data_IF_596969845391
#
_entry.id   IF_596969845391
#
_cell.length_a   1.000
_cell.length_b   1.000
_cell.length_c   1.000
_cell.angle_alpha   90.00
_cell.angle_beta   90.00
_cell.angle_gamma   90.00
#
_symmetry.space_group_name_H-M   'P 1'
#
loop_
_entity.id
_entity.type
_entity.pdbx_description
1 polymer ?
#
# COMPACT_ATOMS: atom_id res chain seq x y z
N UNK A 1 -10.32 6.16 1.18
CA UNK A 1 -9.23 5.83 2.11
C UNK A 1 -9.86 4.65 2.38
N UNK A 2 -9.33 3.50 2.76
CA UNK A 2 -9.47 2.21 2.69
C UNK A 2 -8.91 1.89 3.89
N UNK A 3 -9.80 1.30 5.22
CA UNK A 3 -8.78 0.41 6.22
C UNK A 3 -8.58 -0.93 6.18
N UNK A 4 -7.38 -1.40 5.75
CA UNK A 4 -7.17 -2.53 5.75
C UNK A 4 -6.13 -3.28 7.22
N UNK A 5 -6.89 -4.22 8.22
CA UNK A 5 -6.44 -4.29 9.24
C UNK A 5 -6.34 -2.89 10.25
N UNK A 6 -5.45 -2.74 10.71
CA UNK A 6 -4.68 -1.57 11.87
C UNK A 6 -4.07 -0.25 10.55
N UNK A 7 -4.00 -0.58 9.72
CA UNK A 7 -3.47 0.39 8.35
C UNK A 7 -4.82 0.96 8.14
N UNK A 8 -4.56 2.23 7.30
CA UNK A 8 -4.67 3.68 6.56
C UNK A 8 -4.41 3.19 5.32
N UNK A 9 -5.24 2.80 4.47
CA UNK A 9 -4.70 3.08 2.95
C UNK A 9 -5.19 4.11 2.45
N UNK A 10 -4.40 5.46 1.82
CA UNK A 10 -4.43 6.24 0.60
C UNK A 10 -4.01 5.74 -1.02
N UNK A 11 -4.63 6.26 -2.16
CA UNK A 11 -3.88 5.84 -3.34
C UNK A 11 -3.41 7.18 -3.79
N UNK A 12 -3.13 7.50 -4.61
CA UNK A 12 -2.68 8.60 -5.28
C UNK A 12 -2.68 8.45 -6.66
N UNK A 13 -2.47 9.26 -7.75
CA UNK A 13 -2.01 9.32 -8.61
C UNK A 13 -0.99 9.89 -8.49
N UNK A 14 0.02 8.73 -9.95
CA UNK A 14 1.37 9.24 -9.86
C UNK A 14 1.36 9.03 -11.33
N UNK A 15 2.42 10.43 -11.94
CA UNK A 15 2.35 11.22 -12.98
C UNK A 15 3.49 10.10 -14.07
N UNK A 16 3.12 8.80 -13.67
CA UNK A 16 4.39 7.73 -14.01
C UNK A 16 3.36 6.83 -14.95
N UNK A 17 3.81 6.82 -16.18
CA UNK A 17 3.36 6.12 -17.37
C UNK A 17 3.24 4.52 -17.06
N UNK A 18 4.12 3.58 -16.74
CA UNK A 18 4.23 2.54 -16.40
C UNK A 18 3.29 2.17 -15.15
N UNK A 19 3.30 2.95 -14.02
CA UNK A 19 3.08 2.95 -12.65
C UNK A 19 2.03 4.40 -12.12
N UNK A 20 1.06 4.42 -13.03
CA UNK A 20 0.05 5.47 -12.94
C UNK A 20 -0.46 5.63 -11.33
N UNK A 21 -0.08 4.70 -10.53
CA UNK A 21 -1.28 4.63 -9.21
C UNK A 21 -0.22 4.18 -7.73
N UNK A 22 -0.21 4.89 -6.71
CA UNK A 22 0.53 4.64 -5.98
C UNK A 22 -0.30 4.58 -4.79
N UNK A 23 -0.17 3.17 -3.97
CA UNK A 23 -0.93 2.96 -2.63
C UNK A 23 0.09 3.40 -1.34
N UNK A 24 -0.67 3.51 -0.19
CA UNK A 24 0.32 4.01 0.62
C UNK A 24 0.09 3.79 2.23
N UNK A 25 -0.24 2.71 2.61
CA UNK A 25 -0.43 2.12 3.90
C UNK A 25 0.24 2.92 5.20
N UNK A 26 -0.22 3.41 6.16
CA UNK A 26 0.00 3.32 7.42
C UNK A 26 -0.15 3.21 8.51
N UNK A 27 0.32 2.87 9.70
CA UNK A 27 -0.03 2.08 11.21
C UNK A 27 1.53 3.08 11.89
N UNK A 28 1.00 3.97 12.93
CA UNK A 28 1.87 4.78 13.87
C UNK A 28 2.86 5.13 12.49
N UNK A 29 3.83 5.20 13.18
CA UNK A 29 5.21 5.50 12.51
C UNK A 29 5.87 5.31 10.67
N UNK A 30 5.29 4.02 10.94
CA UNK A 30 5.31 2.81 9.91
C UNK A 30 5.03 3.54 8.43
N UNK A 31 5.06 3.27 7.68
CA UNK A 31 4.69 3.54 6.07
C UNK A 31 5.02 2.16 5.27
N UNK A 32 3.83 1.54 4.56
CA UNK A 32 4.20 0.79 3.50
C UNK A 32 3.99 1.51 2.00
N UNK A 33 4.64 1.66 0.80
CA UNK A 33 4.28 1.86 -0.03
C UNK A 33 4.38 1.04 -1.01
N UNK A 34 3.59 1.01 -2.24
CA UNK A 34 3.90 0.23 -3.96
C UNK A 34 3.09 1.19 -4.47
N UNK A 35 3.78 0.90 -6.37
CA UNK A 35 3.08 1.99 -6.96
C UNK A 35 2.64 0.71 -8.17
N UNK A 36 1.65 0.88 -8.81
CA UNK A 36 0.80 -0.05 -9.50
C UNK A 36 0.16 0.41 -10.92
N UNK A 37 0.45 -0.45 -11.83
CA UNK A 37 -0.69 0.04 -13.02
C UNK A 37 -1.95 0.60 -12.91
N UNK A 38 -2.77 -0.18 -12.01
CA UNK A 38 -4.04 0.14 -11.17
C UNK A 38 -4.55 0.46 -10.08
N UNK A 39 -5.25 1.26 -9.32
CA UNK A 39 -5.73 1.53 -8.33
C UNK A 39 -5.92 -0.11 -7.66
N UNK A 40 -6.37 -1.20 -7.81
CA UNK A 40 -6.59 -2.02 -7.30
C UNK A 40 -5.34 -2.92 -7.26
N UNK A 41 -4.25 -3.00 -8.10
CA UNK A 41 -3.25 -3.59 -8.09
C UNK A 41 -2.20 -2.79 -7.00
N UNK A 42 -2.34 -1.61 -6.82
CA UNK A 42 -1.42 -0.51 -5.95
C UNK A 42 -1.35 -1.29 -4.39
N UNK A 43 -3.15 -0.97 -4.28
CA UNK A 43 -3.56 -1.76 -3.11
C UNK A 43 -3.25 -3.11 -2.96
N UNK A 44 -3.67 -4.09 -3.83
CA UNK A 44 -3.31 -5.15 -3.72
C UNK A 44 -1.77 -5.62 -3.36
N UNK A 45 -0.59 -4.84 -4.17
CA UNK A 45 0.29 -5.36 -3.50
C UNK A 45 0.73 -4.60 -2.15
N UNK A 46 0.18 -3.38 -2.08
CA UNK A 46 0.48 -2.60 -0.27
C UNK A 46 0.04 -4.16 0.66
N UNK A 47 -1.51 -4.63 0.43
CA UNK A 47 -2.03 -5.40 1.07
C UNK A 47 -0.76 -6.71 1.20
N UNK A 48 -0.37 -7.19 0.26
CA UNK A 48 0.38 -8.21 0.20
C UNK A 48 2.05 -7.69 0.98
N UNK A 49 2.29 -6.79 0.93
CA UNK A 49 3.66 -6.29 1.78
C UNK A 49 3.05 -6.37 3.49
N UNK A 50 2.11 -5.60 3.88
CA UNK A 50 1.97 -5.75 5.09
C UNK A 50 1.55 -6.81 5.58
N UNK A 51 1.13 -8.27 4.70
CA UNK A 51 0.92 -9.29 5.30
C UNK A 51 1.77 -10.08 5.31
N UNK A 52 3.10 -10.10 4.28
CA UNK A 52 4.61 -10.34 4.91
C UNK A 52 5.23 -9.69 6.17
N UNK A 53 5.10 -8.46 5.97
CA UNK A 53 6.18 -8.23 7.07
C UNK A 53 5.58 -8.17 8.69
N UNK A 54 3.83 -8.66 8.77
CA UNK A 54 2.69 -9.39 10.10
C UNK A 54 3.53 -10.65 9.69
N UNK A 55 3.74 -11.43 9.27
CA UNK A 55 3.91 -12.32 9.06
C UNK A 55 5.45 -12.51 10.00
N UNK A 56 6.44 -11.70 9.60
CA UNK A 56 7.73 -11.60 9.84
C UNK A 56 8.07 -10.89 11.23
N UNK A 57 6.78 -10.42 12.06
CA UNK A 57 6.72 -9.54 13.23
C UNK A 57 7.42 -8.44 13.21
N UNK A 58 7.76 -7.85 12.17
CA UNK A 58 8.31 -6.62 11.59
C UNK A 58 7.46 -5.28 12.07
N UNK A 59 6.08 -5.55 11.86
CA UNK A 59 5.35 -4.60 12.22
C UNK A 59 3.80 -4.88 12.75
#
# INVERSE_FOLDING_TARGET
MEKYREHEIIVIQNNENQYPYKAIARIGDNEIKHKGQSESEAIYLVKQSINKLKSKNII
#
